data_IF_452867470281
#
_entry.id   IF_452867470281
#
_cell.length_a   1.000
_cell.length_b   1.000
_cell.length_c   1.000
_cell.angle_alpha   90.00
_cell.angle_beta   90.00
_cell.angle_gamma   90.00
#
_symmetry.space_group_name_H-M   'P 1'
#
loop_
_entity.id
_entity.type
_entity.pdbx_description
1 polymer ?
#
# COMPACT_ATOMS: atom_id res chain seq x y z
N UNK A 1 6.98 -9.18 32.50
CA UNK A 1 8.39 -8.42 33.08
C UNK A 1 7.38 -6.84 32.11
N UNK A 2 6.54 -6.09 32.52
CA UNK A 2 7.00 -4.38 32.13
C UNK A 2 5.78 -3.49 32.44
N UNK A 3 5.17 -3.86 33.51
CA UNK A 3 4.51 -2.61 34.19
C UNK A 3 5.48 -1.98 34.32
N UNK A 4 7.11 -1.50 35.03
CA UNK A 4 7.37 -0.52 35.46
C UNK A 4 8.21 0.06 34.20
N UNK A 5 8.48 -0.04 32.93
CA UNK A 5 8.76 0.43 31.86
C UNK A 5 7.91 1.13 30.92
N UNK A 6 7.91 2.42 30.41
CA UNK A 6 7.19 2.97 28.77
C UNK A 6 8.43 2.56 27.98
N UNK A 7 8.15 2.79 26.67
CA UNK A 7 9.00 2.85 25.09
C UNK A 7 8.76 3.94 24.69
N UNK A 8 9.77 4.05 24.15
CA UNK A 8 9.35 6.00 23.84
C UNK A 8 9.84 5.86 22.14
N UNK A 9 9.10 5.91 21.14
CA UNK A 9 9.64 5.69 20.02
C UNK A 9 9.54 6.47 18.61
N UNK A 10 10.70 7.10 18.10
CA UNK A 10 10.32 7.75 16.81
C UNK A 10 10.97 7.36 15.46
N UNK A 11 9.88 7.47 14.29
CA UNK A 11 10.85 7.21 13.48
C UNK A 11 11.13 7.92 12.41
N UNK A 12 12.29 7.29 11.75
CA UNK A 12 12.51 8.67 10.47
C UNK A 12 12.29 7.40 8.79
N UNK A 13 11.38 8.28 8.43
CA UNK A 13 11.35 7.42 7.27
C UNK A 13 11.65 8.53 6.10
N UNK A 14 12.44 7.44 5.00
CA UNK A 14 12.80 8.39 3.99
C UNK A 14 12.05 7.80 2.84
N UNK A 15 11.35 8.60 1.76
CA UNK A 15 10.53 7.96 0.72
C UNK A 15 10.91 8.92 -0.22
N UNK A 16 11.37 8.11 -1.51
CA UNK A 16 12.17 8.37 -2.92
C UNK A 16 10.39 8.81 -3.36
N UNK A 17 10.41 9.95 -4.16
CA UNK A 17 9.54 10.88 -5.09
C UNK A 17 9.62 9.88 -6.82
N UNK A 18 8.81 9.74 -6.96
CA UNK A 18 8.83 9.30 -8.53
C UNK A 18 8.97 10.37 -9.40
N UNK A 19 9.72 11.17 -9.43
CA UNK A 19 9.93 12.30 -10.40
C UNK A 19 10.65 11.38 -11.68
N UNK A 20 10.18 11.88 -13.05
CA UNK A 20 10.87 12.09 -14.21
C UNK A 20 12.11 12.20 -14.12
N UNK A 21 12.95 13.48 -13.62
CA UNK A 21 14.24 14.02 -13.29
C UNK A 21 14.97 13.91 -12.10
N UNK A 22 15.85 13.96 -11.89
CA UNK A 22 16.26 14.07 -10.26
C UNK A 22 16.20 15.24 -9.93
N UNK A 23 16.71 15.31 -8.23
CA UNK A 23 16.12 16.78 -7.45
C UNK A 23 17.19 18.04 -8.15
N UNK A 24 18.20 17.84 -8.70
CA UNK A 24 19.25 18.68 -9.02
C UNK A 24 19.24 19.15 -10.58
N UNK A 25 18.80 18.10 -11.34
CA UNK A 25 19.47 17.87 -12.85
C UNK A 25 18.53 17.30 -13.37
N UNK A 26 18.95 17.48 -14.96
CA UNK A 26 17.54 16.44 -15.67
C UNK A 26 18.06 15.09 -16.08
N UNK A 27 19.19 14.44 -15.27
CA UNK A 27 19.31 13.11 -15.15
C UNK A 27 18.26 12.03 -15.21
N UNK A 28 17.45 10.87 -15.94
CA UNK A 28 17.05 10.39 -15.96
C UNK A 28 17.18 9.81 -14.22
N UNK A 29 15.56 9.70 -13.33
CA UNK A 29 15.78 9.37 -11.88
C UNK A 29 14.75 7.95 -12.26
N UNK A 30 14.60 7.10 -13.19
CA UNK A 30 14.15 5.96 -13.16
C UNK A 30 15.75 5.20 -13.72
N UNK A 31 16.24 4.73 -12.75
CA UNK A 31 17.63 4.04 -12.94
C UNK A 31 17.84 2.32 -12.49
N UNK A 32 16.39 2.10 -12.33
CA UNK A 32 16.85 0.55 -12.09
C UNK A 32 16.85 -0.46 -13.29
N UNK A 33 16.63 -0.13 -14.13
CA UNK A 33 16.89 -0.93 -15.55
C UNK A 33 18.27 -0.24 -16.43
N UNK A 34 19.13 0.79 -15.65
CA UNK A 34 19.90 1.20 -16.36
C UNK A 34 21.36 0.24 -16.09
N UNK A 35 22.43 0.21 -17.35
CA UNK A 35 24.02 -0.15 -16.93
C UNK A 35 24.16 1.20 -15.34
N UNK A 36 25.42 0.36 -14.74
CA UNK A 36 25.73 1.54 -13.66
C UNK A 36 26.47 3.06 -14.15
N UNK A 37 26.07 3.62 -13.78
CA UNK A 37 26.93 5.34 -14.01
C UNK A 37 26.51 5.50 -15.13
N UNK A 38 25.48 4.88 -16.14
CA UNK A 38 24.97 5.99 -17.16
C UNK A 38 24.29 7.24 -16.56
N UNK A 39 23.52 6.95 -15.92
CA UNK A 39 22.61 8.24 -15.41
C UNK A 39 23.13 9.59 -14.53
N UNK A 40 24.01 9.70 -14.92
CA UNK A 40 24.92 10.58 -14.26
C UNK A 40 25.67 11.91 -15.46
N UNK A 41 25.50 13.07 -14.41
CA UNK A 41 25.99 14.33 -15.41
C UNK A 41 27.28 15.48 -14.17
N UNK A 42 27.33 16.24 -14.49
CA UNK A 42 28.73 17.05 -13.29
C UNK A 42 27.87 17.34 -12.20
N UNK A 43 26.29 18.02 -12.64
CA UNK A 43 25.86 18.26 -11.36
C UNK A 43 25.93 16.87 -9.93
N UNK A 44 24.98 15.94 -10.67
CA UNK A 44 24.88 14.86 -9.91
C UNK A 44 26.47 14.07 -9.12
N UNK A 45 26.80 14.37 -9.58
CA UNK A 45 28.53 13.34 -9.18
C UNK A 45 29.50 14.97 -8.75
N UNK A 46 28.98 15.92 -8.80
CA UNK A 46 29.26 16.82 -7.53
C UNK A 46 30.90 17.71 -8.51
N UNK A 47 30.74 17.90 -9.65
CA UNK A 47 31.80 18.31 -10.64
C UNK A 47 31.89 19.83 -10.41
N UNK A 48 33.44 20.24 -9.84
CA UNK A 48 33.94 21.17 -10.07
C UNK A 48 33.27 22.83 -10.84
N UNK A 49 32.26 23.65 -10.34
CA UNK A 49 31.50 24.29 -11.48
C UNK A 49 30.32 24.04 -11.68
N UNK A 50 29.96 22.71 -11.43
CA UNK A 50 28.20 22.51 -12.00
C UNK A 50 27.03 23.11 -10.73
N UNK A 51 26.40 23.58 -10.84
CA UNK A 51 25.53 24.56 -10.00
C UNK A 51 23.87 23.72 -10.09
N UNK A 52 23.47 23.41 -8.98
CA UNK A 52 22.28 22.29 -8.64
C UNK A 52 21.30 23.56 -9.16
N UNK A 53 19.71 23.00 -9.78
CA UNK A 53 18.38 23.69 -9.69
C UNK A 53 17.58 22.82 -9.51
N UNK A 54 16.82 23.22 -8.32
CA UNK A 54 16.02 22.66 -8.32
C UNK A 54 14.54 22.63 -9.15
N UNK A 55 14.46 20.68 -9.27
CA UNK A 55 13.03 20.51 -9.91
C UNK A 55 11.93 20.65 -9.73
N UNK A 56 11.10 21.49 -10.31
CA UNK A 56 9.29 21.48 -9.63
C UNK A 56 8.75 20.70 -9.48
N UNK A 57 8.79 19.55 -10.11
CA UNK A 57 8.33 18.35 -9.76
C UNK A 57 8.10 17.76 -8.35
N UNK A 58 9.44 18.01 -8.20
CA UNK A 58 10.33 17.36 -6.90
C UNK A 58 9.30 18.24 -5.70
N UNK A 59 9.03 19.59 -5.70
CA UNK A 59 8.36 20.42 -5.08
C UNK A 59 7.20 20.29 -5.08
N UNK A 60 6.52 20.03 -5.84
CA UNK A 60 5.17 19.42 -6.11
C UNK A 60 5.01 18.55 -5.40
N UNK A 61 5.62 17.41 -5.28
CA UNK A 61 5.29 16.26 -4.77
C UNK A 61 5.58 16.37 -3.99
N UNK A 62 6.81 16.81 -3.27
CA UNK A 62 6.94 16.81 -1.83
C UNK A 62 5.67 17.58 -0.99
N UNK A 63 5.15 19.00 -1.47
CA UNK A 63 3.70 19.73 -1.12
C UNK A 63 2.79 18.45 -0.80
N UNK A 64 2.53 17.32 -1.66
CA UNK A 64 1.06 16.89 -2.05
C UNK A 64 1.60 15.67 -1.00
N UNK A 65 2.72 14.98 -0.55
CA UNK A 65 2.80 14.49 0.52
C UNK A 65 3.06 14.79 2.00
N UNK A 66 3.19 15.98 2.21
CA UNK A 66 2.98 16.93 3.45
C UNK A 66 1.79 17.19 3.71
N UNK A 67 0.85 17.63 2.29
CA UNK A 67 -0.93 17.56 2.73
C UNK A 67 -1.25 16.21 3.20
N UNK A 68 -0.96 15.03 2.49
CA UNK A 68 -1.27 14.04 2.50
C UNK A 68 -1.27 13.32 4.42
N UNK A 69 -0.48 13.94 4.50
CA UNK A 69 0.15 13.65 5.77
C UNK A 69 -0.02 14.76 7.35
N UNK A 70 -1.47 15.59 6.51
CA UNK A 70 -1.33 17.14 7.41
C UNK A 70 -0.51 17.61 7.82
N UNK A 71 0.16 17.87 7.07
CA UNK A 71 1.36 18.72 7.55
C UNK A 71 1.08 20.36 7.17
N UNK A 72 1.73 21.13 8.20
CA UNK A 72 1.20 22.48 7.87
C UNK A 72 2.74 23.06 6.75
N UNK A 73 2.12 24.23 5.72
CA UNK A 73 3.35 23.92 4.69
C UNK A 73 4.36 25.43 4.82
N UNK A 74 5.45 25.75 5.42
CA UNK A 74 6.09 26.54 5.12
C UNK A 74 6.20 27.63 3.69
N UNK A 75 5.76 28.94 3.95
CA UNK A 75 5.80 29.93 2.93
C UNK A 75 7.18 30.03 2.41
N UNK A 76 8.03 30.18 3.34
CA UNK A 76 9.33 30.14 2.69
C UNK A 76 10.39 28.82 3.09
N UNK A 77 11.18 27.81 2.32
CA UNK A 77 11.88 26.84 3.28
C UNK A 77 13.43 27.06 2.47
N UNK A 78 14.08 26.68 2.92
CA UNK A 78 16.10 27.13 2.75
C UNK A 78 16.14 25.49 2.34
N UNK A 79 17.24 25.35 1.62
CA UNK A 79 18.29 24.25 1.09
C UNK A 79 19.86 24.48 2.15
N UNK A 80 19.99 23.40 2.88
CA UNK A 80 20.92 23.48 3.63
C UNK A 80 22.58 21.98 3.35
N UNK A 81 23.22 22.64 3.18
CA UNK A 81 24.48 21.34 3.27
C UNK A 81 24.40 20.59 4.30
N UNK A 82 24.41 19.10 4.36
CA UNK A 82 25.16 18.14 5.29
C UNK A 82 26.36 17.78 4.80
N UNK A 83 27.12 18.26 5.40
CA UNK A 83 28.59 17.61 5.48
C UNK A 83 29.31 16.51 6.20
N UNK A 84 29.13 15.48 5.10
CA UNK A 84 30.11 14.16 5.55
C UNK A 84 31.12 13.31 4.09
N UNK A 85 31.99 12.77 4.63
CA UNK A 85 32.63 12.17 3.66
C UNK A 85 32.08 10.56 3.85
N UNK A 86 32.15 10.42 2.81
CA UNK A 86 32.03 8.97 2.21
C UNK A 86 31.71 8.40 0.87
N UNK A 87 32.28 7.62 0.28
CA UNK A 87 32.12 6.93 -0.72
C UNK A 87 31.00 7.43 -1.79
N UNK A 88 29.68 6.79 -1.39
CA UNK A 88 28.71 7.35 -1.82
C UNK A 88 28.21 8.56 -2.14
N UNK A 89 28.66 9.53 -1.34
CA UNK A 89 28.48 11.08 -1.07
C UNK A 89 29.24 11.14 -1.99
N UNK A 90 28.98 12.06 -4.07
CA UNK A 90 29.63 12.12 -4.82
C UNK A 90 30.49 13.93 -4.50
N UNK A 91 29.57 14.44 -3.83
CA UNK A 91 29.80 15.96 -3.58
C UNK A 91 30.74 16.07 -1.95
N UNK A 92 30.19 14.98 -1.44
CA UNK A 92 31.05 15.18 0.14
C UNK A 92 30.04 16.21 1.06
N UNK A 93 28.87 15.98 0.45
CA UNK A 93 27.74 16.86 1.54
C UNK A 93 26.50 16.15 0.54
N UNK A 94 25.49 15.73 1.18
CA UNK A 94 24.07 16.12 0.92
C UNK A 94 23.45 17.46 0.85
N UNK A 95 22.69 17.85 0.19
CA UNK A 95 21.67 18.56 0.26
C UNK A 95 20.52 18.04 0.66
N UNK A 96 19.94 18.94 1.91
CA UNK A 96 18.84 19.02 2.70
C UNK A 96 18.06 20.31 3.02
N UNK A 97 17.26 20.17 4.09
CA UNK A 97 16.63 21.18 4.53
C UNK A 97 16.70 21.20 6.67
N UNK A 98 17.79 21.61 6.66
CA UNK A 98 17.75 21.19 8.24
C UNK A 98 17.28 22.19 9.03
N UNK A 99 17.50 23.86 9.17
CA UNK A 99 17.54 24.49 9.55
C UNK A 99 15.82 25.20 9.19
N UNK A 100 15.30 25.12 8.01
CA UNK A 100 14.13 25.78 7.46
C UNK A 100 13.35 24.94 6.33
N UNK A 101 12.81 23.47 7.00
CA UNK A 101 12.01 22.31 6.48
C UNK A 101 10.46 22.96 5.58
N UNK A 102 10.44 22.74 4.43
CA UNK A 102 9.26 23.28 4.22
C UNK A 102 7.66 22.73 4.62
N UNK A 103 7.59 21.72 5.47
CA UNK A 103 6.60 21.23 5.90
C UNK A 103 6.89 20.75 7.91
N UNK A 104 5.97 21.28 8.15
CA UNK A 104 6.29 20.58 9.91
C UNK A 104 4.96 20.46 10.42
N UNK A 105 4.69 19.90 11.77
CA UNK A 105 3.71 19.84 13.02
C UNK A 105 2.60 19.21 11.74
N UNK A 106 2.85 17.95 11.26
CA UNK A 106 1.72 16.69 10.82
C UNK A 106 1.26 15.96 11.81
N UNK A 107 0.77 15.48 11.21
CA UNK A 107 -0.33 13.75 12.05
C UNK A 107 -1.03 12.91 11.62
N UNK A 108 -0.44 11.90 11.99
CA UNK A 108 -1.32 10.80 11.06
C UNK A 108 -2.54 9.99 12.37
N UNK A 109 -3.41 9.58 11.75
CA UNK A 109 -4.24 8.68 12.78
C UNK A 109 -4.23 7.52 12.51
N UNK A 110 -4.01 6.73 13.51
CA UNK A 110 -3.73 5.17 13.08
C UNK A 110 -4.93 4.41 13.77
N UNK A 111 -4.99 3.14 13.39
CA UNK A 111 -5.61 2.15 14.19
C UNK A 111 -4.51 0.68 14.16
N UNK A 112 -4.73 0.10 15.22
CA UNK A 112 -3.83 -0.73 15.88
C UNK A 112 -4.93 -2.00 15.14
N UNK A 113 -4.31 -3.12 14.78
CA UNK A 113 -4.73 -4.08 14.64
C UNK A 113 -5.61 -4.69 15.88
N UNK A 114 -5.12 -4.33 17.07
CA UNK A 114 -6.17 -4.52 18.83
C UNK A 114 -7.52 -3.58 18.46
N UNK A 115 -7.35 -2.68 17.45
CA UNK A 115 -8.48 -1.98 17.37
C UNK A 115 -8.01 -0.55 18.44
N UNK A 116 -7.21 -0.50 18.15
CA UNK A 116 -6.86 0.82 19.74
C UNK A 116 -6.59 1.81 18.80
N UNK A 117 -7.07 3.13 18.49
CA UNK A 117 -6.88 4.70 17.84
C UNK A 117 -5.98 5.48 18.62
N UNK A 118 -5.18 6.29 18.02
CA UNK A 118 -4.15 7.37 18.60
C UNK A 118 -4.01 7.88 17.48
N UNK A 119 -3.21 9.01 17.59
CA UNK A 119 -2.94 10.36 16.84
C UNK A 119 -1.23 10.19 16.93
N UNK A 120 -0.21 10.02 16.15
CA UNK A 120 0.85 10.53 16.18
C UNK A 120 1.09 12.05 14.73
N UNK A 121 2.05 12.41 15.96
CA UNK A 121 2.56 13.45 15.29
C UNK A 121 3.72 13.39 14.48
N UNK A 122 4.18 14.24 13.38
CA UNK A 122 5.27 14.10 12.16
C UNK A 122 5.52 15.60 12.96
N UNK A 123 6.98 15.68 12.83
CA UNK A 123 7.75 17.00 13.34
C UNK A 123 7.93 17.66 12.16
N UNK A 124 8.65 17.15 11.54
CA UNK A 124 9.00 17.87 9.90
C UNK A 124 9.01 16.87 9.24
N UNK A 125 9.11 17.13 7.61
CA UNK A 125 9.45 16.95 6.42
C UNK A 125 10.31 17.73 5.52
N UNK A 126 11.46 16.95 5.57
CA UNK A 126 12.01 17.95 4.27
C UNK A 126 12.51 16.83 2.93
N UNK A 127 12.93 17.79 1.94
CA UNK A 127 13.45 17.58 0.71
C UNK A 127 14.65 17.34 0.95
N UNK A 128 15.07 15.88 0.35
CA UNK A 128 16.42 15.65 0.41
C UNK A 128 17.38 15.28 -1.01
N UNK A 129 18.16 14.57 -1.07
CA UNK A 129 18.92 13.86 -2.38
C UNK A 129 19.32 12.61 -1.77
N UNK A 130 19.50 11.59 -2.87
CA UNK A 130 19.46 9.72 -2.17
C UNK A 130 21.82 10.30 -3.01
N UNK A 131 22.10 9.09 -2.15
CA UNK A 131 23.43 8.72 -2.33
C UNK A 131 23.24 7.55 -3.39
N UNK A 132 25.00 7.58 -3.54
CA UNK A 132 24.99 6.19 -4.92
C UNK A 132 24.70 5.01 -4.31
N UNK A 133 24.42 4.11 -4.86
CA UNK A 133 23.84 2.61 -4.50
C UNK A 133 25.75 2.51 -4.13
N UNK A 134 25.91 1.81 -2.91
CA UNK A 134 27.27 1.41 -2.42
C UNK A 134 26.41 -0.47 -2.68
N UNK A 135 27.81 -1.07 -3.40
CA UNK A 135 27.69 -2.53 -3.21
C UNK A 135 28.86 -3.46 -2.86
N UNK A 136 29.20 -3.73 -1.18
CA UNK A 136 29.87 -4.39 -1.04
C UNK A 136 30.12 -5.63 -0.95
N UNK A 137 31.53 -6.00 -1.12
CA UNK A 137 32.35 -7.41 -1.94
C UNK A 137 33.00 -8.06 -0.52
N UNK A 138 33.34 -8.61 -1.40
CA UNK A 138 34.34 -9.25 0.38
C UNK A 138 35.90 -8.77 0.03
N UNK A 139 36.12 -7.90 -0.93
CA UNK A 139 37.46 -7.50 -1.63
C UNK A 139 37.16 -5.56 -1.80
N UNK A 140 36.04 -5.47 -2.00
CA UNK A 140 35.61 -4.14 -3.08
C UNK A 140 34.05 -3.87 -2.63
N UNK A 141 34.55 -2.33 -2.91
CA UNK A 141 32.97 -1.57 -2.62
C UNK A 141 32.98 -0.99 -4.35
N UNK A 142 31.82 -1.55 -4.58
CA UNK A 142 31.31 -0.85 -5.88
C UNK A 142 29.92 0.15 -5.74
N UNK A 143 30.45 1.15 -6.45
CA UNK A 143 29.86 2.32 -6.19
C UNK A 143 28.91 2.80 -8.04
N UNK A 144 27.57 2.85 -7.97
CA UNK A 144 26.50 3.29 -8.73
C UNK A 144 25.92 4.31 -8.71
N UNK A 145 26.61 5.41 -9.02
CA UNK A 145 26.11 6.59 -9.15
C UNK A 145 24.80 7.34 -9.83
N UNK A 146 24.15 6.44 -10.31
CA UNK A 146 22.80 6.63 -11.08
C UNK A 146 21.61 6.98 -10.08
N UNK A 147 21.84 6.52 -8.77
CA UNK A 147 21.12 6.91 -7.37
C UNK A 147 21.15 8.54 -6.98
N UNK A 148 22.34 8.75 -7.38
CA UNK A 148 23.06 10.07 -6.71
C UNK A 148 22.12 11.13 -6.88
N UNK A 149 21.32 11.97 -5.89
CA UNK A 149 20.45 12.93 -6.37
C UNK A 149 19.10 12.73 -6.98
N UNK A 150 19.30 10.75 -6.47
CA UNK A 150 17.19 10.81 -6.87
C UNK A 150 16.43 11.47 -5.87
N UNK A 151 15.26 12.27 -6.24
CA UNK A 151 14.49 13.06 -5.11
C UNK A 151 13.81 12.06 -4.17
N UNK A 152 14.36 12.66 -2.74
CA UNK A 152 13.91 12.42 -1.55
C UNK A 152 12.98 13.13 -0.69
N UNK A 153 12.26 12.41 0.26
CA UNK A 153 11.98 13.04 1.47
C UNK A 153 12.08 12.43 3.11
N UNK A 154 12.92 12.94 3.66
CA UNK A 154 12.87 12.27 4.70
C UNK A 154 11.07 12.96 5.99
N UNK A 155 10.63 12.06 6.67
CA UNK A 155 9.52 12.46 6.69
C UNK A 155 9.89 11.63 8.93
N UNK A 156 9.51 12.69 9.65
CA UNK A 156 10.27 12.64 10.70
C UNK A 156 9.29 12.45 11.59
N UNK A 157 8.65 11.51 12.68
CA UNK A 157 7.90 11.56 13.53
C UNK A 157 7.99 12.18 14.93
N UNK A 158 7.45 12.37 15.42
CA UNK A 158 7.28 12.73 17.05
C UNK A 158 7.71 11.80 17.81
N UNK A 159 8.18 11.57 19.37
CA UNK A 159 8.32 10.44 19.64
C UNK A 159 7.60 10.11 20.27
N UNK A 160 6.23 9.95 19.69
CA UNK A 160 5.03 9.45 20.37
C UNK A 160 4.67 8.45 20.41
N UNK A 161 5.27 6.99 19.73
CA UNK A 161 4.62 5.99 19.41
C UNK A 161 5.02 5.22 20.45
N UNK A 162 4.42 4.59 21.01
CA UNK A 162 4.22 3.64 22.31
C UNK A 162 4.95 2.72 22.52
N UNK A 163 4.89 1.23 20.70
CA UNK A 163 4.87 0.11 21.42
C UNK A 163 5.08 -0.77 19.79
N UNK A 164 4.99 -1.68 19.48
CA UNK A 164 5.71 -2.10 17.88
C UNK A 164 4.38 -1.98 17.15
N UNK A 165 2.87 -2.27 17.76
CA UNK A 165 2.30 -2.82 17.04
C UNK A 165 1.74 -1.24 16.97
N UNK A 166 1.96 0.08 17.43
CA UNK A 166 1.76 1.13 17.21
C UNK A 166 2.68 1.77 16.30
N UNK A 167 3.96 1.23 16.13
CA UNK A 167 4.78 1.63 14.99
C UNK A 167 4.13 0.52 13.69
N UNK A 168 3.95 -0.29 13.56
CA UNK A 168 3.65 -0.98 12.71
C UNK A 168 1.88 -0.52 12.02
N UNK A 169 1.22 0.24 12.62
CA UNK A 169 -0.20 0.86 12.34
C UNK A 169 0.30 2.17 11.84
N UNK A 170 1.20 3.11 12.57
CA UNK A 170 2.03 4.66 11.51
C UNK A 170 2.30 4.01 10.39
N UNK A 171 3.39 3.16 10.29
CA UNK A 171 4.01 2.91 8.82
C UNK A 171 3.31 2.53 7.67
N UNK A 172 2.02 1.68 8.30
CA UNK A 172 0.86 1.32 7.24
C UNK A 172 -0.14 2.81 6.86
N UNK A 173 -0.18 3.25 7.42
CA UNK A 173 -1.29 4.66 7.35
C UNK A 173 -0.31 5.90 6.52
N UNK A 174 0.98 5.46 6.89
CA UNK A 174 1.92 6.76 6.10
C UNK A 174 1.93 6.40 4.58
N UNK A 175 2.37 4.63 4.64
CA UNK A 175 2.51 4.00 3.23
C UNK A 175 1.35 4.56 2.12
N UNK A 176 -0.18 4.21 3.15
CA UNK A 176 -0.98 4.60 2.09
C UNK A 176 -1.48 5.63 2.14
N UNK A 177 -1.48 6.77 2.85
CA UNK A 177 -1.68 7.99 2.27
C UNK A 177 -0.65 8.80 1.77
N UNK A 178 0.48 8.09 1.66
CA UNK A 178 1.79 8.48 0.23
C UNK A 178 1.61 7.47 -0.71
N UNK A 179 0.91 6.57 -1.01
CA UNK A 179 0.25 5.82 -1.96
C UNK A 179 -0.88 6.42 -2.93
N UNK A 180 -1.21 6.83 -2.14
CA UNK A 180 -2.91 7.49 -2.79
C UNK A 180 -2.63 8.68 -3.30
N UNK A 181 -1.23 9.48 -3.17
CA UNK A 181 -1.03 10.77 -3.92
C UNK A 181 -0.37 10.34 -4.87
N UNK A 182 0.04 8.97 -4.94
CA UNK A 182 1.03 8.66 -6.24
C UNK A 182 2.28 9.28 -6.34
N UNK A 183 3.06 10.10 -5.48
CA UNK A 183 3.84 10.44 -5.47
C UNK A 183 5.52 9.66 -5.30
N UNK A 184 5.04 8.46 -5.03
CA UNK A 184 6.22 7.06 -4.54
C UNK A 184 5.54 5.68 -4.75
N UNK A 185 6.44 5.13 -4.90
CA UNK A 185 5.87 3.40 -5.39
C UNK A 185 5.94 2.88 -3.79
N UNK A 186 6.53 3.74 -2.85
CA UNK A 186 6.65 3.50 -1.32
C UNK A 186 7.46 2.01 -1.01
N UNK A 187 7.96 1.20 -1.47
CA UNK A 187 7.65 -0.23 -1.47
C UNK A 187 9.14 -0.27 -0.85
N UNK A 188 9.60 -0.94 0.42
CA UNK A 188 10.51 -1.18 1.72
C UNK A 188 11.43 -2.04 0.42
N UNK A 189 10.59 -3.37 -0.42
CA UNK A 189 11.57 -3.89 -1.22
C UNK A 189 12.24 -3.36 -2.34
N UNK A 190 11.79 -2.52 -2.83
CA UNK A 190 12.64 -1.86 -3.82
C UNK A 190 13.68 -1.08 -3.95
N UNK A 191 13.47 -0.58 -2.16
CA UNK A 191 14.23 0.65 -1.37
C UNK A 191 13.91 2.06 -1.51
N UNK A 192 12.36 2.33 -2.34
CA UNK A 192 12.00 3.65 -2.56
C UNK A 192 11.19 3.56 -1.11
N UNK A 193 11.08 3.09 -0.10
CA UNK A 193 11.17 3.31 1.34
C UNK A 193 11.75 2.77 1.93
N UNK A 194 12.72 3.84 3.22
CA UNK A 194 13.20 3.28 4.17
C UNK A 194 12.68 3.68 5.54
N UNK A 195 13.05 3.05 6.68
CA UNK A 195 12.58 3.83 7.73
C UNK A 195 13.85 2.97 8.65
N UNK A 196 14.33 4.39 9.62
CA UNK A 196 15.34 4.15 10.77
C UNK A 196 14.22 4.35 12.12
N UNK A 197 14.71 3.61 13.21
CA UNK A 197 13.78 3.72 14.68
C UNK A 197 14.70 4.15 15.64
N UNK A 198 13.77 5.08 16.16
CA UNK A 198 14.41 5.67 17.49
C UNK A 198 14.17 5.00 18.64
N UNK A 199 14.77 4.30 19.43
CA UNK A 199 14.27 3.41 20.97
C UNK A 199 14.88 3.89 21.75
N UNK A 200 13.89 4.39 22.73
CA UNK A 200 14.09 4.46 24.38
C UNK A 200 13.38 4.05 25.27
N UNK A 201 13.86 3.70 26.35
CA UNK A 201 12.60 3.27 27.74
C UNK A 201 12.62 4.30 28.82
N UNK A 202 12.08 4.49 29.40
CA UNK A 202 11.98 5.22 30.54
C UNK A 202 11.16 4.67 31.78
N UNK A 203 11.40 4.60 33.14
CA UNK A 203 10.18 3.96 34.27
C UNK A 203 9.25 5.07 33.83
N UNK A 204 7.84 4.40 34.05
CA UNK A 204 6.44 4.52 33.95
C UNK A 204 6.20 5.37 34.68
N UNK A 205 5.70 6.94 33.80
CA UNK A 205 5.57 7.92 35.13
C UNK A 205 6.60 8.93 34.82
N UNK A 206 8.17 8.74 34.50
CA UNK A 206 9.03 9.68 34.19
C UNK A 206 8.77 10.84 33.00
N UNK A 207 8.68 12.08 33.19
CA UNK A 207 8.83 13.11 32.51
C UNK A 207 10.20 12.97 31.26
N UNK A 208 10.93 12.74 31.60
CA UNK A 208 12.31 12.63 31.26
C UNK A 208 13.04 11.85 30.68
N UNK A 209 13.26 11.62 29.07
CA UNK A 209 13.29 10.76 28.13
C UNK A 209 14.70 10.02 28.21
N UNK A 210 14.10 8.43 28.13
CA UNK A 210 15.69 7.86 28.00
C UNK A 210 16.53 8.11 27.37
N UNK A 211 17.86 7.27 27.29
CA UNK A 211 18.77 7.28 25.73
C UNK A 211 18.08 6.78 25.29
N UNK A 212 18.30 6.78 24.01
CA UNK A 212 18.09 6.59 22.56
C UNK A 212 19.37 5.65 21.86
N UNK A 213 19.08 4.90 21.64
CA UNK A 213 19.18 3.72 20.17
C UNK A 213 18.74 4.17 18.81
N UNK A 214 19.79 4.32 17.88
CA UNK A 214 19.00 4.57 16.40
C UNK A 214 19.18 2.90 15.72
N UNK A 215 18.05 2.46 15.15
CA UNK A 215 18.00 0.79 14.45
C UNK A 215 18.10 1.46 12.50
N UNK A 216 19.35 0.96 12.32
CA UNK A 216 19.17 0.73 11.02
C UNK A 216 19.33 -0.66 10.35
N UNK A 217 18.81 -0.48 8.79
CA UNK A 217 19.00 -1.87 8.25
C UNK A 217 17.75 -2.59 7.99
N UNK A 218 16.55 -2.08 8.54
CA UNK A 218 15.06 -2.73 8.85
C UNK A 218 14.69 -2.40 7.41
N UNK A 219 14.63 -3.72 6.61
CA UNK A 219 14.25 -4.02 5.13
C UNK A 219 12.35 -4.18 4.85
N UNK A 220 11.48 -4.52 6.36
CA UNK A 220 10.52 -4.73 6.30
C UNK A 220 9.63 -4.10 7.33
N UNK A 221 8.51 -4.16 7.02
CA UNK A 221 7.71 -3.36 8.43
C UNK A 221 7.84 -4.60 9.47
N UNK A 222 8.17 -5.64 9.22
CA UNK A 222 7.90 -7.01 10.47
C UNK A 222 9.60 -6.66 10.75
N UNK A 223 10.74 -6.64 10.16
CA UNK A 223 11.98 -6.29 10.98
C UNK A 223 11.95 -4.91 11.46
N UNK A 224 10.87 -3.64 11.36
CA UNK A 224 11.27 -2.91 12.39
C UNK A 224 9.92 -3.21 13.39
N UNK A 225 9.09 -3.99 13.31
CA UNK A 225 8.94 -4.27 14.85
C UNK A 225 9.39 -5.12 15.17
N UNK A 226 10.16 -6.32 14.92
CA UNK A 226 11.08 -7.02 15.75
C UNK A 226 12.13 -6.28 15.96
N UNK A 227 12.50 -5.36 15.94
CA UNK A 227 13.97 -4.67 16.08
C UNK A 227 13.19 -3.62 17.05
N UNK A 228 12.43 -2.53 17.01
CA UNK A 228 11.94 -2.50 18.49
C UNK A 228 11.58 -3.00 19.44
N UNK A 229 10.92 -4.35 19.23
CA UNK A 229 10.69 -5.20 20.47
C UNK A 229 12.04 -5.66 21.02
N UNK A 230 12.97 -6.05 19.89
CA UNK A 230 14.32 -6.47 20.81
C UNK A 230 15.26 -5.13 21.74
N UNK A 231 14.86 -4.15 21.16
CA UNK A 231 15.85 -2.89 21.33
C UNK A 231 14.95 -2.55 22.99
N UNK A 232 13.94 -3.03 22.75
CA UNK A 232 12.97 -2.38 24.09
C UNK A 232 13.82 -3.46 25.57
N UNK A 233 13.51 -4.41 24.83
CA UNK A 233 13.83 -5.91 25.84
C UNK A 233 15.04 -5.15 26.17
N UNK A 234 16.29 -5.11 25.23
CA UNK A 234 17.47 -5.19 25.06
C UNK A 234 17.75 -3.96 26.29
N UNK A 235 17.06 -2.67 26.06
CA UNK A 235 17.58 -1.49 27.11
C UNK A 235 16.74 -1.53 28.50
N UNK A 236 15.74 -2.65 28.78
CA UNK A 236 15.28 -2.80 29.95
C UNK A 236 16.36 -3.55 30.85
N UNK A 237 16.84 -4.76 29.92
CA UNK A 237 17.67 -5.61 30.95
C UNK A 237 18.60 -4.79 31.12
N UNK A 238 19.60 -4.14 30.48
CA UNK A 238 20.60 -3.28 30.61
C UNK A 238 20.47 -2.29 32.12
N UNK A 239 19.72 -1.91 31.94
CA UNK A 239 18.77 -0.60 33.12
C UNK A 239 18.44 -1.63 34.37
N UNK A 240 17.61 -2.96 34.56
CA UNK A 240 17.83 -3.57 35.81
C UNK A 240 19.25 -4.19 36.31
N UNK A 241 19.73 -5.09 35.37
CA UNK A 241 21.40 -4.92 36.01
C UNK A 241 22.16 -4.23 36.37
N UNK A 242 21.54 -2.46 36.43
CA UNK A 242 22.30 -1.40 37.02
C UNK A 242 23.49 -0.69 35.93
N UNK A 243 23.40 -1.15 34.47
CA UNK A 243 24.18 -0.63 33.42
C UNK A 243 23.30 0.53 32.82
N UNK A 244 23.91 1.43 32.13
CA UNK A 244 23.79 2.30 31.56
C UNK A 244 23.47 2.28 30.08
N UNK A 245 22.40 2.55 29.21
CA UNK A 245 22.35 2.26 27.82
C UNK A 245 22.96 3.60 27.40
N UNK A 246 23.46 2.92 26.08
CA UNK A 246 24.97 4.16 25.27
C UNK A 246 23.85 4.61 24.10
N UNK A 247 24.21 5.68 23.72
CA UNK A 247 23.49 6.34 22.60
C UNK A 247 24.35 5.96 21.79
N UNK A 248 23.95 5.50 20.33
CA UNK A 248 24.48 4.78 19.50
C UNK A 248 23.60 4.03 18.62
N UNK A 249 24.31 4.20 17.21
CA UNK A 249 23.56 3.64 15.94
C UNK A 249 23.94 1.98 15.91
N UNK A 250 22.77 1.60 15.61
CA UNK A 250 22.38 -0.19 15.58
C UNK A 250 22.55 -0.50 14.63
N UNK A 251 22.54 -1.80 14.07
CA UNK A 251 22.44 -2.82 13.16
C UNK A 251 21.13 -3.39 13.20
N UNK A 252 20.29 -4.01 12.63
CA UNK A 252 19.62 -5.11 12.55
C UNK A 252 19.82 -6.19 12.01
N UNK A 253 20.36 -7.38 12.48
CA UNK A 253 20.76 -8.72 11.73
C UNK A 253 19.63 -9.70 11.57
N UNK A 254 18.78 -9.81 10.57
CA UNK A 254 17.86 -10.18 10.41
C UNK A 254 17.62 -12.03 10.46
N UNK A 255 19.14 -12.54 10.35
CA UNK A 255 19.01 -13.64 10.63
C UNK A 255 18.71 -14.32 12.02
N UNK A 256 19.88 -13.37 12.68
CA UNK A 256 19.61 -13.17 14.00
C UNK A 256 18.85 -13.18 15.10
N UNK A 257 17.97 -12.01 14.32
CA UNK A 257 16.78 -11.42 15.04
C UNK A 257 16.98 -10.25 16.15
N UNK A 258 18.54 -10.00 16.33
CA UNK A 258 19.39 -9.00 17.43
C UNK A 258 19.50 -8.03 16.61
N UNK A 259 19.76 -6.93 17.19
CA UNK A 259 20.66 -5.56 16.83
C UNK A 259 21.96 -5.61 17.26
N UNK A 260 22.67 -5.15 16.78
CA UNK A 260 24.89 -4.76 16.77
C UNK A 260 24.56 -3.82 16.71
N UNK A 261 25.86 -3.21 17.83
CA UNK A 261 26.11 -1.83 17.57
C UNK A 261 27.06 -1.95 16.68
N UNK A 262 26.64 -0.77 15.45
CA UNK A 262 27.91 -0.02 14.34
C UNK A 262 29.24 0.43 14.89
N UNK A 263 29.93 0.22 14.43
CA UNK A 263 31.42 0.49 15.00
C UNK A 263 31.25 1.70 15.20
N UNK A 264 31.52 2.06 16.62
CA UNK A 264 31.50 3.42 17.27
C UNK A 264 32.13 4.40 16.42
N UNK A 265 31.56 5.31 15.83
CA UNK A 265 32.21 6.48 15.48
C UNK A 265 32.58 7.29 17.03
N UNK A 266 33.44 7.44 17.41
CA UNK A 266 34.18 7.92 18.61
C UNK A 266 33.66 9.73 18.49
N UNK A 267 32.83 9.90 17.84
CA UNK A 267 32.08 11.14 17.95
C UNK A 267 30.75 11.14 16.97
N UNK A 268 30.04 11.47 17.95
CA UNK A 268 28.37 11.80 17.01
C UNK A 268 29.16 12.70 15.66
N UNK A 269 28.51 12.19 14.84
CA UNK A 269 29.21 13.05 13.24
C UNK A 269 28.66 14.57 13.01
N UNK A 270 29.61 15.63 14.04
CA UNK A 270 29.14 16.85 13.25
C UNK A 270 29.04 17.08 11.85
N UNK A 271 28.22 17.18 11.58
CA UNK A 271 27.25 17.36 10.03
C UNK A 271 27.80 19.28 9.65
N UNK A 272 27.87 19.90 10.60
CA UNK A 272 28.42 21.65 9.96
C UNK A 272 27.56 22.11 9.36
N UNK A 273 25.97 21.50 9.46
CA UNK A 273 24.78 22.00 8.67
C UNK A 273 25.26 23.91 8.91
N UNK A 274 25.09 24.31 7.54
CA UNK A 274 25.24 25.87 6.66
C UNK A 274 24.05 25.83 5.46
N UNK A 275 23.44 27.22 5.52
CA UNK A 275 22.78 27.39 3.74
C UNK A 275 23.38 27.15 2.91
N UNK A 276 22.84 26.47 1.84
CA UNK A 276 23.21 26.04 0.61
C UNK A 276 23.63 27.09 -0.57
N UNK A 277 24.47 27.76 -0.71
CA UNK A 277 24.80 29.05 -1.43
C UNK A 277 24.70 28.84 -2.68
N UNK A 278 24.41 27.69 -3.46
CA UNK A 278 24.23 27.91 -4.64
C UNK A 278 22.85 27.48 -5.13
N UNK A 279 21.51 27.37 -3.99
CA UNK A 279 20.37 27.64 -4.41
C UNK A 279 19.46 28.61 -3.41
N UNK A 280 18.75 29.47 -4.37
CA UNK A 280 18.01 30.48 -3.48
C UNK A 280 16.96 29.46 -2.73
N UNK A 281 16.20 30.56 -1.51
CA UNK A 281 15.16 30.13 -0.66
C UNK A 281 14.11 30.03 -1.47
N UNK A 282 13.53 28.92 -1.40
CA UNK A 282 12.21 28.16 -2.00
C UNK A 282 11.12 29.16 -1.52
N UNK A 283 10.52 29.61 -2.17
CA UNK A 283 9.16 30.36 -1.89
C UNK A 283 7.62 29.58 -2.41
N UNK A 284 6.88 29.18 -1.46
CA UNK A 284 5.57 28.13 -1.61
C UNK A 284 5.10 29.26 -2.07
N UNK A 285 4.35 29.79 -2.75
CA UNK A 285 3.27 30.95 -3.11
C UNK A 285 2.09 30.28 -2.52
N UNK A 286 0.75 30.70 -2.19
CA UNK A 286 -0.75 30.30 -1.55
C UNK A 286 -1.31 29.87 -3.44
N UNK A 287 -0.81 30.44 -4.69
CA UNK A 287 -1.31 29.64 -5.63
C UNK A 287 -1.29 28.22 -6.17
N UNK A 288 0.82 28.71 -5.84
CA UNK A 288 0.78 26.82 -5.47
C UNK A 288 0.66 26.06 -4.84
N UNK A 289 -0.26 26.41 -3.71
CA UNK A 289 -0.56 25.36 -2.43
C UNK A 289 -1.91 24.81 -3.17
N UNK A 290 -2.54 26.01 -3.67
CA UNK A 290 -4.07 25.94 -4.10
C UNK A 290 -3.77 24.95 -5.52
N UNK A 291 -3.12 25.10 -6.20
CA UNK A 291 -3.11 24.25 -7.14
C UNK A 291 -2.74 22.73 -7.06
N UNK A 292 -2.16 22.71 -6.29
CA UNK A 292 -1.40 21.32 -5.84
C UNK A 292 -2.44 20.68 -4.90
N UNK A 293 -3.08 21.49 -4.30
CA UNK A 293 -4.87 21.04 -2.78
C UNK A 293 -5.93 20.90 -4.11
N UNK A 294 -5.95 21.37 -5.39
CA UNK A 294 -6.97 21.06 -5.95
C UNK A 294 -6.43 19.46 -6.81
N UNK A 295 -5.35 19.18 -6.79
CA UNK A 295 -4.68 17.99 -7.35
C UNK A 295 -4.38 16.71 -6.57
N UNK A 296 -4.99 17.06 -5.29
CA UNK A 296 -5.26 16.19 -4.20
C UNK A 296 -6.18 15.10 -4.66
N UNK A 297 -5.86 13.65 -4.18
CA UNK A 297 -6.75 12.48 -4.32
C UNK A 297 -8.08 12.73 -3.03
N UNK A 298 -9.16 12.04 -3.67
CA UNK A 298 -9.28 11.56 -2.38
C UNK A 298 -9.03 10.25 -1.94
N UNK A 299 -8.71 10.35 -0.32
CA UNK A 299 -8.24 9.16 0.11
C UNK A 299 -9.27 8.28 0.46
N UNK A 300 -8.85 6.62 1.15
CA UNK A 300 -9.31 5.86 1.58
C UNK A 300 -10.58 5.80 1.98
N UNK A 301 -10.79 7.02 3.20
CA UNK A 301 -11.42 7.52 4.53
C UNK A 301 -12.78 7.83 3.56
N UNK A 302 -12.21 9.23 2.72
CA UNK A 302 -13.26 9.83 2.19
C UNK A 302 -14.08 8.11 0.60
N UNK A 303 -13.04 8.35 0.54
CA UNK A 303 -13.62 7.03 -0.84
C UNK A 303 -14.81 5.68 -0.01
N UNK A 304 -14.48 5.51 0.88
CA UNK A 304 -15.31 4.36 1.57
C UNK A 304 -16.41 5.27 2.05
N UNK A 305 -16.64 6.66 2.45
CA UNK A 305 -17.75 7.19 2.71
C UNK A 305 -18.51 7.04 1.16
N UNK A 306 -18.18 7.25 0.38
CA UNK A 306 -18.71 8.06 -0.89
C UNK A 306 -19.09 6.63 -1.49
N UNK A 307 -18.53 5.30 -1.31
CA UNK A 307 -18.62 3.88 -1.40
C UNK A 307 -20.12 3.38 -0.83
N UNK A 308 -20.09 3.88 0.29
CA UNK A 308 -21.30 3.63 1.18
C UNK A 308 -22.61 4.55 0.27
N UNK A 309 -22.15 5.81 0.25
CA UNK A 309 -23.10 6.79 -0.24
C UNK A 309 -23.80 6.08 -1.42
N UNK A 310 -22.51 6.19 -2.63
CA UNK A 310 -23.35 5.95 -3.79
C UNK A 310 -23.21 4.36 -4.09
N UNK A 311 -22.11 3.71 -3.76
CA UNK A 311 -22.89 2.36 -4.08
C UNK A 311 -23.60 1.57 -3.11
N UNK A 312 -23.56 1.97 -2.18
CA UNK A 312 -24.68 1.05 -1.18
C UNK A 312 -24.25 -0.22 -0.63
N UNK A 313 -22.57 -0.03 -0.45
CA UNK A 313 -21.79 -0.70 0.30
C UNK A 313 -21.81 -0.59 1.78
N UNK A 314 -21.59 -2.01 2.40
CA UNK A 314 -21.58 -1.65 4.23
C UNK A 314 -20.34 -1.23 4.24
N UNK A 315 -20.00 -1.18 5.94
CA UNK A 315 -18.68 -0.11 6.14
C UNK A 315 -17.49 -1.08 5.76
N UNK A 316 -18.01 -2.05 5.87
CA UNK A 316 -16.62 -3.16 5.74
C UNK A 316 -16.60 -3.69 4.82
N UNK A 317 -17.20 -4.02 3.58
CA UNK A 317 -16.97 -3.79 2.38
C UNK A 317 -16.81 -2.76 1.67
N UNK A 318 -16.57 -1.32 1.98
CA UNK A 318 -16.23 -0.19 1.55
C UNK A 318 -14.73 -0.18 1.96
N UNK A 319 -14.80 0.31 3.31
CA UNK A 319 -13.05 0.34 4.19
C UNK A 319 -12.03 -0.99 3.50
N UNK A 320 -12.65 -2.27 3.01
CA UNK A 320 -12.02 -3.16 2.19
C UNK A 320 -11.65 -2.65 1.01
N UNK A 321 -13.04 -2.42 -0.02
CA UNK A 321 -12.35 -1.51 -1.39
C UNK A 321 -11.38 -0.09 -1.45
N UNK A 322 -11.81 0.28 -0.46
CA UNK A 322 -10.84 1.16 -0.63
C UNK A 322 -9.65 1.56 0.32
N UNK A 323 -9.41 0.35 0.86
CA UNK A 323 -8.07 -0.18 1.56
C UNK A 323 -7.05 0.81 0.95
N UNK A 324 -6.79 0.14 0.10
CA UNK A 324 -5.89 -0.15 -1.18
C UNK A 324 -6.28 0.96 -2.34
N UNK A 325 -5.20 1.95 -3.12
CA UNK A 325 -5.04 2.79 -3.91
C UNK A 325 -5.31 1.58 -5.17
N UNK A 326 -5.07 0.63 -5.67
CA UNK A 326 -4.86 0.14 -6.46
C UNK A 326 -5.95 -0.71 -6.76
N UNK A 327 -6.20 -1.41 -5.74
CA UNK A 327 -7.63 -1.99 -5.30
C UNK A 327 -9.23 -1.21 -5.64
N UNK A 328 -9.24 0.07 -5.28
CA UNK A 328 -10.21 1.13 -5.14
C UNK A 328 -10.39 1.51 -6.72
N UNK A 329 -9.00 1.50 -7.55
CA UNK A 329 -8.98 1.97 -8.48
C UNK A 329 -9.45 0.64 -9.77
N UNK A 330 -9.34 -0.39 -9.42
CA UNK A 330 -9.66 -1.70 -10.33
C UNK A 330 -11.38 -1.86 -10.08
N UNK A 331 -11.50 -1.93 -8.48
CA UNK A 331 -13.24 -1.58 -8.25
C UNK A 331 -13.83 -0.56 -9.04
N UNK A 332 -13.40 0.73 -8.97
CA UNK A 332 -14.36 1.51 -9.66
C UNK A 332 -13.94 1.68 -11.23
N UNK A 333 -13.28 1.19 -11.63
CA UNK A 333 -13.66 0.29 -13.13
C UNK A 333 -14.16 -0.54 -13.48
N UNK A 334 -14.29 -1.06 -13.03
CA UNK A 334 -14.94 -2.15 -12.81
C UNK A 334 -16.74 -2.05 -12.79
N UNK A 335 -17.03 -0.84 -11.45
CA UNK A 335 -18.50 -0.56 -11.60
C UNK A 335 -18.80 0.66 -12.73
N UNK A 336 -17.80 1.20 -13.18
CA UNK A 336 -18.02 2.47 -14.75
C UNK A 336 -18.25 1.67 -15.62
N UNK A 337 -17.82 0.71 -15.58
CA UNK A 337 -17.99 -0.52 -17.37
C UNK A 337 -19.26 -1.18 -16.96
N UNK A 338 -19.50 -2.11 -15.85
CA UNK A 338 -20.71 -2.73 -15.58
C UNK A 338 -21.68 -2.20 -14.87
N UNK A 339 -22.07 -0.58 -14.56
CA UNK A 339 -23.09 -0.32 -13.71
C UNK A 339 -23.68 -0.71 -12.75
N UNK A 340 -22.88 -1.75 -12.04
CA UNK A 340 -23.77 -2.87 -10.92
C UNK A 340 -22.60 -2.65 -9.76
N UNK A 341 -22.90 -1.72 -9.11
CA UNK A 341 -21.53 -1.46 -8.02
C UNK A 341 -21.46 -2.80 -7.04
N UNK A 342 -22.98 -3.33 -6.31
CA UNK A 342 -22.75 -4.24 -5.48
C UNK A 342 -22.38 -5.81 -6.10
N UNK A 343 -23.15 -6.13 -7.32
CA UNK A 343 -22.39 -7.07 -7.68
C UNK A 343 -20.93 -7.44 -7.97
N UNK A 344 -20.73 -5.86 -8.55
CA UNK A 344 -19.12 -5.67 -8.64
C UNK A 344 -18.19 -6.10 -7.68
N UNK A 345 -18.40 -4.97 -6.44
CA UNK A 345 -18.35 -5.08 -4.93
C UNK A 345 -17.98 -7.10 -4.53
N UNK A 346 -19.28 -7.77 -4.48
CA UNK A 346 -19.58 -9.19 -4.17
C UNK A 346 -18.56 -9.65 -4.44
N UNK A 347 -17.96 -9.55 -6.37
CA UNK A 347 -16.90 -10.29 -7.13
C UNK A 347 -15.55 -10.27 -6.63
N UNK A 348 -15.27 -8.25 -6.48
CA UNK A 348 -14.17 -8.48 -5.89
C UNK A 348 -13.61 -9.00 -4.42
N UNK A 349 -14.81 -9.22 -3.29
CA UNK A 349 -14.68 -9.46 -2.13
C UNK A 349 -14.61 -11.32 -1.93
N UNK A 350 -15.21 -12.09 -2.97
CA UNK A 350 -15.04 -13.35 -2.92
C UNK A 350 -14.25 -13.94 -3.81
N UNK A 351 -14.33 -13.15 -5.00
CA UNK A 351 -13.28 -13.89 -6.48
C UNK A 351 -12.35 -13.43 -6.40
N UNK A 352 -12.18 -12.41 -6.52
CA UNK A 352 -10.99 -11.68 -7.18
C UNK A 352 -9.98 -11.59 -5.71
N UNK A 353 -10.18 -11.11 -4.77
CA UNK A 353 -9.43 -11.39 -3.38
C UNK A 353 -8.81 -12.46 -2.94
N UNK A 354 -9.47 -13.38 -3.26
CA UNK A 354 -9.36 -15.34 -2.93
C UNK A 354 -8.25 -15.53 -3.81
N UNK A 355 -8.26 -14.88 -5.49
CA UNK A 355 -7.43 -15.38 -6.26
C UNK A 355 -5.86 -14.41 -5.58
N UNK A 356 -5.78 -13.33 -5.17
CA UNK A 356 -4.78 -12.51 -4.93
C UNK A 356 -3.92 -13.16 -3.58
N UNK A 357 -5.39 -14.02 -2.99
CA UNK A 357 -4.74 -14.33 -2.09
C UNK A 357 -3.73 -15.36 -2.06
N UNK A 358 -4.43 -16.17 -2.62
CA UNK A 358 -4.15 -17.64 -2.67
C UNK A 358 -2.63 -17.55 -3.82
N UNK A 359 -2.55 -16.55 -4.43
CA UNK A 359 -1.16 -16.27 -5.31
C UNK A 359 -0.05 -15.45 -4.56
N UNK A 360 -0.97 -14.86 -3.35
CA UNK A 360 -0.04 -13.59 -2.69
C UNK A 360 0.78 -13.07 -3.55
N UNK A 361 -0.30 -12.31 -4.40
CA UNK A 361 0.05 -11.11 -5.53
C UNK A 361 -0.99 -9.63 -5.00
N UNK A 362 -0.85 -8.73 -5.28
CA UNK A 362 -1.27 -7.72 -5.16
C UNK A 362 -1.96 -7.28 -6.30
N UNK A 363 -3.09 -6.40 -6.76
CA UNK A 363 -4.07 -6.39 -7.96
C UNK A 363 -3.49 -5.87 -8.57
N UNK A 364 -2.06 -5.09 -8.60
CA UNK A 364 -1.43 -5.23 -9.76
C UNK A 364 -0.72 -6.06 -10.59
N UNK A 365 -0.92 -6.95 -10.15
CA UNK A 365 -0.02 -8.70 -10.69
C UNK A 365 -1.13 -8.98 -11.01
N UNK A 366 -2.39 -8.97 -10.99
CA UNK A 366 -3.56 -9.82 -11.16
C UNK A 366 -3.78 -9.88 -13.19
N UNK A 367 -3.70 -11.32 -13.09
CA UNK A 367 -4.03 -11.30 -14.88
C UNK A 367 -5.22 -11.22 -15.33
N UNK A 368 -6.26 -10.92 -15.10
CA UNK A 368 -7.31 -10.91 -15.63
C UNK A 368 -7.81 -9.26 -15.47
N UNK A 369 -8.47 -8.12 -16.20
CA UNK A 369 -8.84 -6.93 -16.58
C UNK A 369 -9.97 -6.50 -15.95
N UNK A 370 -10.31 -5.66 -15.39
CA UNK A 370 -11.44 -4.93 -14.68
C UNK A 370 -12.59 -4.69 -15.46
N UNK A 371 -11.98 -4.63 -17.27
CA UNK A 371 -13.42 -4.42 -18.18
C UNK A 371 -13.37 -5.85 -18.33
N UNK A 372 -12.61 -6.96 -18.39
CA UNK A 372 -13.69 -8.23 -18.33
C UNK A 372 -14.27 -9.34 -17.55
N UNK A 373 -14.22 -8.83 -16.15
CA UNK A 373 -14.81 -8.76 -14.95
C UNK A 373 -16.51 -8.52 -14.95
N UNK A 374 -16.00 -6.99 -15.31
CA UNK A 374 -17.45 -5.85 -15.42
C UNK A 374 -18.23 -6.35 -16.80
N UNK A 375 -17.56 -7.04 -17.87
CA UNK A 375 -18.17 -7.48 -18.78
C UNK A 375 -18.88 -8.93 -18.24
N UNK A 376 -18.31 -10.09 -17.32
CA UNK A 376 -18.72 -11.00 -17.22
C UNK A 376 -19.76 -10.80 -15.97
N UNK A 377 -19.84 -9.37 -15.58
CA UNK A 377 -21.05 -9.40 -14.46
C UNK A 377 -22.14 -8.64 -15.26
N UNK A 378 -22.10 -8.07 -16.46
CA UNK A 378 -23.09 -7.82 -17.36
C UNK A 378 -24.18 -9.12 -17.92
N UNK A 379 -22.80 -10.10 -18.35
CA UNK A 379 -23.71 -11.18 -19.04
C UNK A 379 -24.55 -11.93 -17.63
N UNK A 380 -24.22 -11.92 -16.23
CA UNK A 380 -24.95 -12.28 -15.24
C UNK A 380 -26.15 -11.64 -15.32
N UNK A 381 -25.54 -10.35 -15.48
CA UNK A 381 -26.86 -9.33 -14.52
C UNK A 381 -28.37 -9.50 -15.85
N UNK A 382 -27.99 -9.56 -17.34
CA UNK A 382 -28.59 -10.23 -18.47
C UNK A 382 -29.05 -11.42 -18.32
N UNK A 383 -28.72 -12.20 -17.74
CA UNK A 383 -29.22 -13.75 -17.25
C UNK A 383 -28.68 -14.33 -18.39
N UNK A 384 -27.76 -14.12 -18.96
CA UNK A 384 -27.48 -14.85 -20.46
C UNK A 384 -26.25 -15.96 -20.08
N UNK A 385 -25.86 -16.28 -18.20
CA UNK A 385 -25.14 -16.92 -17.97
C UNK A 385 -25.72 -17.09 -16.48
N UNK A 386 -25.62 -18.30 -15.70
CA UNK A 386 -25.89 -18.19 -14.25
C UNK A 386 -24.53 -17.78 -13.79
N UNK A 387 -24.40 -17.57 -11.95
CA UNK A 387 -23.45 -17.03 -11.16
C UNK A 387 -23.03 -18.54 -11.22
N UNK A 388 -23.19 -20.07 -11.02
CA UNK A 388 -21.93 -20.93 -11.24
C UNK A 388 -21.44 -21.30 -12.70
N UNK A 389 -21.70 -20.42 -13.91
CA UNK A 389 -21.05 -20.27 -14.93
C UNK A 389 -20.23 -19.72 -15.29
N UNK A 390 -20.42 -18.31 -14.76
CA UNK A 390 -19.56 -17.20 -14.53
C UNK A 390 -18.54 -17.54 -13.63
N UNK A 391 -18.28 -18.26 -12.82
CA UNK A 391 -17.23 -18.91 -12.16
C UNK A 391 -16.79 -19.70 -12.71
N UNK A 392 -16.75 -20.30 -13.39
CA UNK A 392 -16.09 -21.59 -14.96
C UNK A 392 -15.54 -20.33 -15.42
N UNK A 393 -16.30 -19.26 -16.15
CA UNK A 393 -15.55 -18.49 -17.13
C UNK A 393 -14.56 -17.74 -16.43
N UNK A 394 -14.87 -17.68 -15.31
CA UNK A 394 -13.44 -16.73 -14.60
C UNK A 394 -12.47 -17.47 -14.51
N UNK A 395 -12.25 -19.22 -14.13
CA UNK A 395 -11.18 -19.59 -14.06
C UNK A 395 -10.90 -19.62 -15.42
N UNK A 396 -11.19 -19.79 -16.42
CA UNK A 396 -10.79 -19.76 -17.53
C UNK A 396 -9.74 -18.06 -18.12
N UNK A 397 -10.79 -17.19 -17.64
CA UNK A 397 -10.20 -15.79 -17.48
C UNK A 397 -8.75 -15.69 -17.07
N UNK A 398 -8.50 -16.39 -15.90
CA UNK A 398 -7.39 -16.59 -15.19
C UNK A 398 -6.24 -17.30 -15.57
N UNK A 399 -6.50 -18.27 -16.70
CA UNK A 399 -5.69 -18.61 -17.44
C UNK A 399 -5.06 -17.62 -18.77
N UNK A 400 -6.75 -17.06 -19.66
CA UNK A 400 -6.24 -15.97 -20.85
C UNK A 400 -7.37 -15.34 -20.34
N UNK A 401 -6.71 -14.00 -20.20
CA UNK A 401 -8.19 -12.46 -20.24
C UNK A 401 -8.44 -12.33 -21.42
N UNK A 402 -9.07 -13.42 -22.13
CA UNK A 402 -9.49 -12.98 -23.38
C UNK A 402 -11.62 -12.63 -23.02
N UNK A 403 -12.08 -11.89 -23.89
CA UNK A 403 -13.60 -11.43 -23.59
C UNK A 403 -14.58 -12.66 -23.33
N UNK A 404 -14.99 -12.37 -22.12
CA UNK A 404 -16.28 -13.26 -21.49
C UNK A 404 -17.07 -13.88 -22.49
N UNK A 405 -17.86 -13.18 -23.73
CA UNK A 405 -18.64 -13.46 -24.36
C UNK A 405 -18.36 -14.44 -25.03
N UNK A 406 -16.89 -14.12 -25.92
CA UNK A 406 -15.86 -15.41 -26.99
C UNK A 406 -16.09 -16.51 -26.09
N UNK A 407 -15.55 -16.47 -24.54
CA UNK A 407 -15.49 -17.22 -23.64
C UNK A 407 -17.00 -18.48 -23.88
N UNK A 408 -18.08 -17.93 -23.65
CA UNK A 408 -19.26 -18.65 -23.46
C UNK A 408 -19.80 -19.35 -24.81
N UNK A 409 -19.68 -18.02 -25.96
CA UNK A 409 -19.89 -18.70 -27.34
C UNK A 409 -18.93 -19.98 -27.52
N UNK A 410 -17.78 -20.16 -27.72
CA UNK A 410 -16.58 -20.96 -27.73
C UNK A 410 -17.34 -22.13 -26.75
N UNK A 411 -17.35 -22.25 -25.88
CA UNK A 411 -17.94 -23.25 -24.97
C UNK A 411 -19.06 -23.29 -24.90
N UNK A 412 -20.33 -23.25 -25.50
CA UNK A 412 -21.65 -23.08 -25.27
C UNK A 412 -22.04 -22.85 -24.08
N UNK A 413 -21.78 -22.18 -23.17
CA UNK A 413 -21.70 -21.50 -21.58
C UNK A 413 -23.06 -20.82 -21.69
N UNK A 414 -24.04 -20.37 -22.78
CA UNK A 414 -25.71 -19.98 -22.72
C UNK A 414 -26.58 -20.38 -21.57
N UNK A 415 -27.01 -19.70 -21.23
CA UNK A 415 -28.14 -20.51 -20.30
C UNK A 415 -29.54 -20.87 -20.81
N UNK A 416 -29.77 -21.57 -20.77
CA UNK A 416 -31.38 -22.21 -21.15
C UNK A 416 -32.18 -21.31 -20.69
N UNK A 417 -32.76 -19.97 -21.41
CA UNK A 417 -34.20 -19.58 -21.45
C UNK A 417 -35.41 -19.59 -21.96
N UNK A 418 -35.01 -20.51 -22.73
CA UNK A 418 -36.38 -20.86 -23.82
C UNK A 418 -37.51 -22.02 -22.50
N UNK A 419 -38.17 -21.32 -22.42
CA UNK A 419 -39.59 -21.82 -21.89
C UNK A 419 -39.80 -22.94 -22.68
N UNK A 420 -39.67 -23.43 -23.51
CA UNK A 420 -40.31 -24.84 -23.98
C UNK A 420 -39.20 -25.80 -23.96
N UNK A 421 -38.03 -25.73 -23.99
CA UNK A 421 -36.85 -26.36 -23.17
C UNK A 421 -36.84 -27.00 -22.05
N UNK A 422 -37.30 -25.76 -21.11
CA UNK A 422 -36.71 -25.68 -19.41
C UNK A 422 -38.46 -26.46 -19.19
N UNK A 423 -39.20 -26.58 -19.73
CA UNK A 423 -40.53 -27.39 -19.71
C UNK A 423 -40.50 -28.88 -19.93
N UNK A 424 -40.01 -29.20 -20.81
CA UNK A 424 -39.50 -30.68 -21.33
C UNK A 424 -38.33 -30.78 -20.02
N UNK A 425 -37.41 -30.52 -19.45
CA UNK A 425 -36.73 -30.67 -18.75
C UNK A 425 -37.21 -31.09 -17.12
N UNK A 426 -38.47 -29.96 -16.71
CA UNK A 426 -39.31 -30.08 -15.50
C UNK A 426 -40.10 -31.72 -15.83
N UNK A 427 -40.73 -31.52 -17.04
CA UNK A 427 -41.33 -32.50 -17.34
C UNK A 427 -41.02 -33.76 -17.11
N UNK A 428 -39.79 -34.26 -17.48
CA UNK A 428 -38.92 -35.24 -17.49
C UNK A 428 -38.43 -35.68 -16.26
N UNK A 429 -38.12 -34.36 -15.20
CA UNK A 429 -37.78 -34.47 -14.11
C UNK A 429 -39.13 -35.08 -13.13
N UNK A 430 -40.03 -34.64 -13.22
CA UNK A 430 -41.29 -34.47 -12.77
C UNK A 430 -41.77 -35.97 -12.59
N UNK A 431 -41.39 -36.70 -14.16
CA UNK A 431 -41.77 -38.17 -14.30
C UNK A 431 -40.82 -39.30 -13.80
N UNK A 432 -39.66 -38.58 -13.84
CA UNK A 432 -38.70 -39.36 -13.10
C UNK A 432 -38.54 -39.61 -11.74
N UNK A 433 -39.30 -38.89 -11.25
CA UNK A 433 -39.29 -38.52 -9.35
C UNK A 433 -40.41 -38.72 -8.64
N UNK A 434 -41.27 -39.12 -9.10
CA UNK A 434 -42.95 -39.43 -8.75
C UNK A 434 -43.01 -39.24 -7.11
N UNK A 435 -41.88 -40.15 -6.64
CA UNK A 435 -42.05 -39.79 -4.80
C UNK A 435 -41.59 -38.23 -4.57
N UNK A 436 -40.90 -38.11 -5.25
CA UNK A 436 -40.86 -36.68 -4.46
C UNK A 436 -41.80 -35.56 -4.78
N UNK A 437 -42.25 -35.66 -6.29
CA UNK A 437 -43.62 -34.94 -6.38
C UNK A 437 -45.13 -35.47 -5.41
N UNK A 438 -44.86 -36.76 -4.41
CA UNK A 438 -46.01 -36.78 -4.02
C UNK A 438 -45.42 -36.25 -2.53
N UNK A 439 -44.23 -36.55 -1.68
CA UNK A 439 -43.83 -35.53 -1.06
C UNK A 439 -44.07 -34.52 -0.56
N UNK A 440 -43.79 -33.80 -2.06
CA UNK A 440 -44.46 -32.22 -2.15
C UNK A 440 -46.18 -31.78 -1.66
N UNK A 441 -46.39 -32.87 -2.69
CA UNK A 441 -47.83 -32.53 -2.34
C UNK A 441 -48.18 -33.14 -1.18
N UNK A 442 -47.61 -34.02 -0.08
CA UNK A 442 -47.86 -34.24 1.75
C UNK A 442 -47.26 -33.20 2.22
N UNK A 443 -46.81 -32.12 1.64
CA UNK A 443 -46.50 -30.64 2.32
C UNK A 443 -44.98 -31.18 2.44
N UNK A 444 -44.34 -31.53 2.09
CA UNK A 444 -42.72 -31.80 2.39
C UNK A 444 -42.37 -30.75 1.74
N UNK A 445 -41.51 -29.43 2.23
CA UNK A 445 -41.10 -28.32 1.62
C UNK A 445 -39.66 -28.51 0.87
N UNK A 446 -38.66 -29.62 1.06
CA UNK A 446 -37.39 -29.79 1.07
C UNK A 446 -37.27 -30.90 -0.62
N UNK A 447 -38.84 -31.72 -0.70
CA UNK A 447 -39.26 -32.06 -2.03
C UNK A 447 -38.77 -30.88 -2.88
N UNK A 448 -39.93 -29.85 -3.45
CA UNK A 448 -39.64 -28.84 -4.08
C UNK A 448 -37.81 -28.76 -4.16
N UNK A 449 -36.81 -28.48 -3.26
CA UNK A 449 -35.82 -28.32 -3.54
C UNK A 449 -35.00 -29.60 -4.27
N UNK A 450 -35.39 -30.27 -4.11
CA UNK A 450 -34.51 -32.01 -4.46
C UNK A 450 -35.32 -31.61 -6.10
N UNK A 451 -36.18 -31.60 -6.30
CA UNK A 451 -36.72 -31.52 -8.15
C UNK A 451 -36.25 -30.22 -8.80
N UNK A 452 -35.92 -29.23 -8.35
CA UNK A 452 -35.31 -28.19 -8.70
C UNK A 452 -33.73 -28.70 -8.97
N UNK A 453 -33.11 -29.26 -8.04
CA UNK A 453 -31.70 -29.78 -8.17
C UNK A 453 -31.47 -31.16 -9.06
N UNK A 454 -32.75 -31.98 -9.61
CA UNK A 454 -32.63 -32.71 -10.46
C UNK A 454 -32.73 -31.97 -12.30
N UNK A 455 -33.92 -30.84 -12.12
CA UNK A 455 -33.62 -30.32 -12.93
C UNK A 455 -32.76 -29.38 -13.73
N UNK A 456 -31.40 -29.13 -13.10
CA UNK A 456 -30.44 -28.00 -12.94
C UNK A 456 -29.45 -29.50 -12.93
N UNK A 457 -29.40 -30.61 -12.94
CA UNK A 457 -28.54 -31.84 -12.54
C UNK A 457 -28.75 -32.27 -14.35
N UNK A 458 -29.84 -32.67 -14.92
CA UNK A 458 -30.25 -32.68 -16.17
C UNK A 458 -30.06 -31.65 -17.20
N UNK A 459 -30.19 -30.28 -16.60
CA UNK A 459 -29.85 -28.85 -17.68
C UNK A 459 -28.58 -29.05 -17.75
N UNK A 460 -27.14 -29.78 -17.08
CA UNK A 460 -25.64 -29.46 -16.79
C UNK A 460 -25.68 -28.18 -16.54
N UNK A 461 -26.58 -27.56 -15.47
CA UNK A 461 -26.32 -26.29 -14.40
C UNK A 461 -26.61 -25.71 -15.99
N UNK A 462 -27.04 -25.49 -16.85
CA UNK A 462 -27.64 -24.10 -17.86
C UNK A 462 -29.34 -23.87 -17.83
N UNK A 463 -29.65 -23.98 -16.91
CA UNK A 463 -31.51 -23.75 -17.24
C UNK A 463 -31.46 -22.75 -16.04
N UNK A 464 -32.25 -21.87 -15.90
CA UNK A 464 -32.60 -21.07 -14.96
C UNK A 464 -33.53 -21.15 -13.83
N UNK A 465 -32.53 -21.39 -12.97
CA UNK A 465 -33.25 -22.17 -11.21
C UNK A 465 -34.31 -20.96 -11.01
N UNK A 466 -34.42 -19.96 -11.51
CA UNK A 466 -35.71 -19.60 -11.04
C UNK A 466 -37.13 -19.88 -11.94
N UNK A 467 -37.18 -20.07 -13.13
CA UNK A 467 -38.02 -20.13 -14.33
C UNK A 467 -38.30 -21.92 -14.18
N UNK A 468 -37.41 -23.01 -13.87
CA UNK A 468 -37.78 -24.09 -13.69
C UNK A 468 -38.58 -24.25 -11.90
N UNK A 469 -38.14 -23.11 -10.79
CA UNK A 469 -38.99 -23.34 -9.77
C UNK A 469 -40.47 -22.67 -10.27
N UNK A 470 -40.29 -22.24 -10.61
CA UNK A 470 -42.15 -21.21 -11.20
C UNK A 470 -42.50 -22.57 -12.01
N UNK A 471 -42.32 -23.26 -12.87
CA UNK A 471 -42.33 -23.97 -13.89
C UNK A 471 -42.83 -25.47 -12.97
N UNK A 472 -42.03 -25.97 -11.79
CA UNK A 472 -42.63 -26.79 -11.22
C UNK A 472 -43.48 -26.53 -10.25
N UNK A 473 -43.54 -25.59 -9.99
CA UNK A 473 -44.93 -25.18 -8.75
C UNK A 473 -45.81 -24.99 -9.74
N UNK A 474 -46.18 -24.39 -10.88
CA UNK A 474 -46.94 -23.94 -11.71
C UNK A 474 -47.75 -25.65 -12.01
N UNK A 475 -46.63 -26.73 -12.10
CA UNK A 475 -46.96 -28.37 -13.08
C UNK A 475 -47.74 -28.61 -11.65
N UNK A 476 -47.12 -28.56 -10.15
CA UNK A 476 -47.58 -29.14 -8.91
C UNK A 476 -49.06 -29.03 -8.52
N UNK A 477 -49.13 -27.54 -8.69
CA UNK A 477 -50.43 -26.83 -8.23
C UNK A 477 -51.82 -27.52 -9.64
#
# INVERSE_FOLDING_TARGET
MSMEYETVIGLEVHCQLKTKTKVWCSCNADYDNEAPNVSTCPICTGQPGALPKLNEEVLNYAIKAALALDCEINGESQFDRKNYFYPDSPKNYQITQYFKPYAENGKLHIVTNSGKESEVGIERIQIEEDTAKSIHTASESLLNYNRASVPLIEIISKPEIKNAEEAYAYLNTLKDRLKYTKVSDVSMELGSLRCDANVSVRKKGDTVLGTRTETKNLNSFKAVVRAIEYETNRQIEVIENGGRVVQETRLWDEEQGVTRPMRSKEEAMDYRYFPEPDLPRVIISDDRLEKVRKDMPEFADEKAKRFIGEYNLNDKEAATLAGELDLAEYYEAMVKESEEPKLSANWMLTEVLRVLKEKNIGIEKFSVSSGNIAKLIKLIKANVISSKIAKEVFELLLLEDKDPEIIVKEKGLVQITDNSEIEKIVEQVLEENQQSVEDYKAGKSNALKYLVGQAMRLSKGKANPQMINELILKKLD
#
